data_IF_111210571715
#
_entry.id   IF_111210571715
#
_cell.length_a   1.000
_cell.length_b   1.000
_cell.length_c   1.000
_cell.angle_alpha   90.00
_cell.angle_beta   90.00
_cell.angle_gamma   90.00
#
_symmetry.space_group_name_H-M   'P 1'
#
loop_
_entity.id
_entity.type
_entity.pdbx_description
1 polymer ?
#
# COMPACT_ATOMS: atom_id res chain seq x y z
N UNK A 1 9.60 1.27 13.64
CA UNK A 1 7.97 1.81 13.13
C UNK A 1 8.25 2.41 11.81
N UNK A 2 7.20 1.96 10.97
CA UNK A 2 7.39 2.54 9.44
C UNK A 2 6.36 2.96 8.70
N UNK A 3 6.41 4.62 8.31
CA UNK A 3 5.33 5.53 7.69
C UNK A 3 5.94 5.59 6.68
N UNK A 4 4.34 5.95 5.69
CA UNK A 4 4.62 5.53 4.46
C UNK A 4 3.54 6.47 3.98
N UNK A 5 4.58 7.47 3.67
CA UNK A 5 3.53 9.50 3.35
C UNK A 5 2.57 9.49 4.27
N UNK A 6 2.02 10.42 3.95
CA UNK A 6 0.52 10.78 4.65
C UNK A 6 0.89 11.99 5.15
N UNK A 7 1.95 12.77 6.14
CA UNK A 7 2.77 13.34 7.09
C UNK A 7 4.02 14.06 6.32
N UNK A 8 4.74 15.26 6.30
CA UNK A 8 5.99 15.39 5.83
C UNK A 8 7.28 15.33 7.07
N UNK A 9 8.35 14.80 5.98
CA UNK A 9 8.96 13.74 7.38
C UNK A 9 9.41 14.72 8.97
N UNK A 10 9.65 15.93 8.51
CA UNK A 10 9.63 17.18 10.17
C UNK A 10 8.68 16.62 11.35
N UNK A 11 7.37 16.20 10.57
CA UNK A 11 6.15 16.62 11.56
C UNK A 11 6.22 15.12 12.03
N UNK A 12 6.35 13.88 11.03
CA UNK A 12 6.63 12.25 11.08
C UNK A 12 7.26 12.37 12.66
N UNK A 13 9.28 12.95 12.07
CA UNK A 13 9.96 12.89 13.39
C UNK A 13 9.53 13.20 14.69
N UNK A 14 9.26 14.82 14.34
CA UNK A 14 8.50 15.44 15.68
C UNK A 14 7.80 15.01 16.38
N UNK A 15 6.78 14.20 15.69
CA UNK A 15 5.75 13.67 16.45
C UNK A 15 6.03 12.28 17.24
N UNK A 16 7.15 11.82 16.73
CA UNK A 16 7.48 10.29 17.19
C UNK A 16 8.98 10.51 18.55
N UNK A 17 9.41 11.84 18.19
CA UNK A 17 10.29 12.48 19.17
C UNK A 17 9.50 12.66 20.41
N UNK A 18 8.52 13.45 20.18
CA UNK A 18 7.60 13.87 21.50
C UNK A 18 6.80 12.61 22.05
N UNK A 19 6.89 11.50 21.56
CA UNK A 19 6.23 10.41 21.91
C UNK A 19 7.25 9.31 22.33
N UNK A 20 8.54 9.76 22.87
CA UNK A 20 9.95 9.24 23.29
C UNK A 20 10.44 8.06 22.39
N UNK A 21 9.85 8.16 21.19
CA UNK A 21 10.38 7.03 20.12
C UNK A 21 11.38 7.78 19.45
N UNK A 22 12.88 6.79 19.94
CA UNK A 22 14.39 7.15 19.20
C UNK A 22 14.12 7.16 17.33
N UNK A 23 14.99 7.87 17.03
CA UNK A 23 14.81 7.80 15.30
C UNK A 23 15.65 6.71 14.90
N UNK A 24 16.00 6.02 15.32
CA UNK A 24 16.90 4.78 14.72
C UNK A 24 15.53 3.46 14.13
N UNK A 25 14.50 4.19 15.75
CA UNK A 25 13.10 3.01 15.24
C UNK A 25 13.00 3.66 14.23
N UNK A 26 12.44 4.57 13.75
CA UNK A 26 11.53 5.05 12.57
C UNK A 26 12.28 5.19 11.04
N UNK A 27 11.11 4.39 10.08
CA UNK A 27 11.97 4.44 9.18
C UNK A 27 10.49 5.16 7.99
N UNK A 28 10.90 6.61 7.66
CA UNK A 28 9.98 6.83 6.72
C UNK A 28 10.45 6.73 5.51
N UNK A 29 9.27 6.07 4.39
CA UNK A 29 8.82 5.98 2.64
C UNK A 29 8.27 7.03 2.42
N UNK A 30 9.28 7.93 1.53
CA UNK A 30 8.46 9.29 0.49
C UNK A 30 8.32 9.19 -0.91
N UNK A 31 9.21 7.59 -1.18
CA UNK A 31 8.75 7.27 -2.48
C UNK A 31 6.86 7.04 -3.12
N UNK A 32 6.06 6.56 -2.20
CA UNK A 32 4.81 5.77 -2.30
C UNK A 32 4.04 7.34 -2.52
N UNK A 33 3.09 7.42 -3.58
CA UNK A 33 2.20 8.45 -4.25
C UNK A 33 0.76 7.91 -3.89
N UNK A 34 0.58 6.62 -3.82
CA UNK A 34 -0.98 6.29 -3.39
C UNK A 34 -0.57 4.99 -2.75
N UNK A 35 -2.18 4.26 -2.66
CA UNK A 35 -2.27 3.05 -1.40
C UNK A 35 -1.52 2.19 -1.55
N UNK A 36 -1.45 1.71 -3.19
CA UNK A 36 -0.72 0.39 -3.42
C UNK A 36 1.02 0.27 -3.35
N UNK A 37 1.40 1.96 -3.94
CA UNK A 37 2.99 2.11 -3.67
C UNK A 37 3.36 2.14 -1.95
N UNK A 38 2.59 2.63 -1.50
CA UNK A 38 2.46 2.76 0.16
C UNK A 38 2.42 1.16 0.63
N UNK A 39 2.51 -0.29 -0.02
CA UNK A 39 2.92 -1.50 0.14
C UNK A 39 3.98 -1.88 -0.19
N UNK A 40 4.25 -1.80 -1.65
CA UNK A 40 4.88 -2.28 -3.10
C UNK A 40 6.38 -1.83 -2.41
N UNK A 41 6.54 -0.26 -2.14
CA UNK A 41 7.75 0.03 -2.05
C UNK A 41 8.67 -0.36 -0.82
N UNK A 42 7.73 -0.83 0.31
CA UNK A 42 7.92 -1.41 1.52
C UNK A 42 8.15 -2.88 1.86
N UNK A 43 7.53 -3.65 0.80
CA UNK A 43 7.19 -4.96 1.30
C UNK A 43 8.49 -5.73 1.40
N UNK A 44 9.52 -5.81 0.26
CA UNK A 44 10.69 -6.13 0.11
C UNK A 44 11.90 -5.36 0.84
N UNK A 45 11.64 -4.57 1.56
CA UNK A 45 12.56 -4.19 2.89
C UNK A 45 12.01 -4.85 4.13
N UNK A 46 10.98 -4.98 4.02
CA UNK A 46 10.28 -5.60 5.26
C UNK A 46 10.82 -6.92 5.64
N UNK A 47 10.54 -7.57 4.44
CA UNK A 47 11.23 -8.80 4.30
C UNK A 47 13.13 -8.78 4.36
N UNK A 48 13.57 -8.14 4.12
CA UNK A 48 14.67 -8.01 4.10
C UNK A 48 15.14 -8.15 5.53
N UNK A 49 14.52 -7.02 6.30
CA UNK A 49 14.52 -6.80 7.44
C UNK A 49 14.01 -8.09 8.53
N UNK A 50 13.45 -9.32 7.87
CA UNK A 50 13.72 -10.32 8.69
C UNK A 50 11.70 -10.52 9.28
N UNK A 51 10.81 -9.03 9.22
CA UNK A 51 9.53 -9.39 9.33
C UNK A 51 8.87 -10.19 8.85
N UNK A 52 8.08 -10.38 10.05
CA UNK A 52 7.08 -11.92 9.64
C UNK A 52 5.72 -11.43 9.69
N UNK A 53 5.50 -10.06 10.67
CA UNK A 53 4.64 -9.52 10.64
C UNK A 53 4.27 -8.39 11.04
N UNK A 54 3.43 -7.86 10.71
CA UNK A 54 2.56 -6.05 11.22
C UNK A 54 1.43 -5.76 11.65
N UNK A 55 1.63 -4.33 12.47
CA UNK A 55 0.85 -4.15 13.09
C UNK A 55 0.22 -3.01 11.50
N UNK A 56 -1.05 -3.43 10.88
CA UNK A 56 -1.62 -1.93 9.54
C UNK A 56 -2.17 -0.83 10.71
N UNK A 57 -1.71 0.08 10.44
CA UNK A 57 -2.20 1.21 11.22
C UNK A 57 -2.51 2.28 10.13
N UNK A 58 -3.77 2.90 10.30
CA UNK A 58 -4.32 3.93 9.50
C UNK A 58 -6.09 4.44 9.63
N UNK A 59 -6.57 4.85 8.90
CA UNK A 59 -8.14 5.80 9.09
C UNK A 59 -8.83 4.80 8.74
N UNK A 60 -10.00 4.32 9.36
CA UNK A 60 -10.97 3.79 9.03
C UNK A 60 -11.35 3.80 7.16
N UNK A 61 -11.38 5.00 6.94
CA UNK A 61 -11.45 5.77 5.40
C UNK A 61 -10.34 4.84 4.62
N UNK A 62 -9.53 4.56 4.91
CA UNK A 62 -8.55 3.84 3.92
C UNK A 62 -8.33 2.09 4.60
N UNK A 63 -8.76 1.92 5.89
CA UNK A 63 -8.47 0.77 6.41
C UNK A 63 -9.07 -0.50 5.13
N UNK A 64 -10.11 -0.27 4.62
CA UNK A 64 -10.74 -1.13 3.68
C UNK A 64 -10.13 -1.78 2.67
N UNK A 65 -9.41 -0.15 1.61
CA UNK A 65 -8.48 -0.60 0.82
C UNK A 65 -7.27 -1.06 1.23
N UNK A 66 -6.65 -0.87 2.71
CA UNK A 66 -5.02 -1.22 3.14
C UNK A 66 -5.54 -3.23 3.39
N UNK A 67 -6.36 -3.09 4.05
CA UNK A 67 -6.65 -4.42 4.49
C UNK A 67 -6.32 -5.48 2.77
N UNK A 68 -7.23 -5.44 1.84
CA UNK A 68 -7.25 -6.07 0.73
C UNK A 68 -5.87 -5.62 0.20
N UNK A 69 -5.36 -5.02 -0.18
CA UNK A 69 -3.83 -4.46 -1.05
C UNK A 69 -3.13 -5.38 -0.09
N UNK A 70 -2.75 -5.06 1.25
CA UNK A 70 -2.17 -5.98 2.33
C UNK A 70 -1.37 -7.34 1.96
N UNK A 71 -3.42 -7.84 2.48
CA UNK A 71 -3.43 -9.22 1.96
C UNK A 71 -2.55 -9.60 0.78
N UNK A 72 -2.88 -9.11 -0.50
CA UNK A 72 -1.94 -9.94 -1.40
C UNK A 72 -0.42 -9.09 -1.31
N UNK A 73 -0.21 -8.07 -1.02
CA UNK A 73 1.43 -7.63 -1.41
C UNK A 73 2.08 -8.23 -0.24
N UNK A 74 1.24 -7.80 1.10
CA UNK A 74 2.27 -8.21 2.42
C UNK A 74 2.49 -10.14 2.28
N UNK A 75 0.93 -10.75 2.23
CA UNK A 75 1.49 -12.04 2.07
C UNK A 75 1.75 -12.72 0.85
N UNK A 76 2.35 -11.97 -0.24
CA UNK A 76 3.12 -12.43 -1.16
C UNK A 76 4.74 -12.68 -0.82
N UNK A 77 4.82 -12.44 0.22
CA UNK A 77 6.33 -12.47 1.04
C UNK A 77 6.15 -12.99 2.46
N UNK A 78 5.51 -13.84 2.49
CA UNK A 78 4.56 -14.35 3.78
C UNK A 78 4.79 -13.32 5.15
N UNK A 79 4.82 -12.33 4.84
CA UNK A 79 4.04 -11.31 6.11
C UNK A 79 2.52 -10.98 6.31
N UNK A 80 2.24 -11.25 7.50
CA UNK A 80 1.26 -11.35 8.10
C UNK A 80 0.70 -9.99 8.76
N UNK A 81 -0.24 -9.01 8.66
CA UNK A 81 -1.11 -8.20 9.57
C UNK A 81 -1.92 -8.03 10.13
N UNK A 82 -1.45 -7.47 11.49
CA UNK A 82 -3.26 -7.13 12.32
C UNK A 82 -3.52 -5.73 12.03
N UNK A 83 -4.96 -5.38 11.43
CA UNK A 83 -5.35 -4.13 11.19
C UNK A 83 -5.50 -2.99 12.48
N UNK A 84 -5.30 -2.06 12.74
CA UNK A 84 -5.76 -1.45 13.84
C UNK A 84 -5.85 0.10 13.26
N UNK A 85 -7.44 0.28 13.15
CA UNK A 85 -8.29 1.33 12.76
C UNK A 85 -8.12 2.18 13.30
N UNK A 86 -8.09 3.96 13.01
CA UNK A 86 -7.99 5.01 13.65
C UNK A 86 -9.51 5.86 13.01
N UNK A 87 -10.39 6.39 13.95
CA UNK A 87 -11.38 6.91 13.74
C UNK A 87 -10.81 8.25 12.72
N UNK A 88 -11.44 8.21 11.65
CA UNK A 88 -11.53 9.69 11.42
C UNK A 88 -12.90 10.63 10.83
N UNK A 89 -13.21 11.51 10.67
CA UNK A 89 -13.96 12.84 10.91
C UNK A 89 -14.80 12.79 9.58
N UNK A 90 -14.23 11.67 8.50
CA UNK A 90 -15.00 11.75 7.01
C UNK A 90 -15.24 10.83 6.87
N UNK A 91 -16.84 11.09 6.65
CA UNK A 91 -17.93 9.94 6.30
C UNK A 91 -18.15 10.44 4.73
N UNK A 92 -17.55 9.56 3.96
CA UNK A 92 -18.04 9.05 2.73
C UNK A 92 -17.79 8.04 1.90
N UNK A 93 -18.25 6.93 1.44
CA UNK A 93 -17.71 5.52 0.96
C UNK A 93 -17.80 5.64 -0.47
N UNK A 94 -17.98 6.48 -1.06
CA UNK A 94 -18.51 6.42 -2.75
C UNK A 94 -17.92 6.28 -3.96
N UNK A 95 -16.49 6.20 -3.62
CA UNK A 95 -15.20 6.46 -5.09
C UNK A 95 -14.16 4.71 -5.02
N UNK A 96 -15.18 4.14 -3.76
CA UNK A 96 -13.73 3.05 -3.29
C UNK A 96 -13.41 1.87 -4.65
N UNK A 97 -14.43 1.95 -5.60
CA UNK A 97 -14.49 0.23 -6.01
C UNK A 97 -13.54 0.26 -7.91
N UNK A 98 -13.54 1.44 -8.20
CA UNK A 98 -12.87 1.92 -9.32
C UNK A 98 -11.40 1.66 -9.32
N UNK A 99 -10.90 2.61 -7.83
CA UNK A 99 -9.55 2.87 -7.70
C UNK A 99 -8.94 1.86 -6.97
N UNK A 100 -9.60 0.62 -6.45
CA UNK A 100 -9.16 -1.02 -6.53
C UNK A 100 -8.87 -1.46 -7.22
N UNK A 101 -9.81 -1.55 -8.46
CA UNK A 101 -9.82 -2.60 -9.53
C UNK A 101 -8.40 -1.75 -10.19
N UNK A 102 -8.05 -0.90 -10.57
CA UNK A 102 -6.90 -0.44 -11.46
C UNK A 102 -5.84 -0.50 -10.56
N UNK A 103 -5.73 -0.11 -9.29
CA UNK A 103 -4.47 -0.40 -8.45
C UNK A 103 -4.22 -1.89 -8.84
N UNK A 104 -5.18 -3.04 -7.99
CA UNK A 104 -5.42 -4.51 -8.40
C UNK A 104 -5.03 -4.77 -9.57
N UNK A 105 -4.97 -4.28 -10.67
CA UNK A 105 -4.79 -4.66 -11.90
C UNK A 105 -3.33 -4.28 -11.88
N UNK A 106 -2.62 -3.17 -11.72
CA UNK A 106 -1.33 -2.59 -11.59
C UNK A 106 -0.27 -3.21 -10.70
N UNK A 107 -0.84 -3.90 -9.78
CA UNK A 107 0.18 -4.79 -9.04
C UNK A 107 -0.12 -6.26 -9.48
N UNK A 108 -1.18 -6.52 -9.70
CA UNK A 108 -1.24 -7.89 -10.83
C UNK A 108 -0.38 -7.54 -11.92
N UNK A 109 0.20 -6.34 -12.50
CA UNK A 109 0.64 -6.70 -14.20
C UNK A 109 2.21 -6.46 -13.62
N UNK A 110 2.37 -5.75 -12.56
CA UNK A 110 3.61 -5.41 -11.93
C UNK A 110 4.40 -7.03 -11.58
N UNK A 111 3.30 -7.83 -10.67
CA UNK A 111 3.66 -9.18 -10.08
C UNK A 111 4.28 -10.13 -11.58
N UNK A 112 2.93 -10.02 -12.44
CA UNK A 112 3.16 -10.84 -13.58
C UNK A 112 3.65 -11.04 -14.80
N UNK A 113 4.51 -9.30 -14.87
CA UNK A 113 5.57 -9.18 -15.70
C UNK A 113 4.73 -9.40 -17.17
N UNK A 114 3.57 -8.97 -17.25
CA UNK A 114 3.52 -8.98 -19.09
C UNK A 114 2.23 -7.80 -19.32
N UNK A 115 2.89 -6.70 -20.36
CA UNK A 115 2.31 -5.61 -20.17
C UNK A 115 1.12 -5.78 -20.98
N UNK A 116 0.06 -5.40 -20.84
CA UNK A 116 -1.34 -5.36 -21.31
C UNK A 116 -1.74 -4.73 -22.37
N UNK A 117 -0.60 -4.35 -23.56
CA UNK A 117 -0.67 -3.81 -24.50
C UNK A 117 -0.71 -4.81 -25.78
N UNK A 118 -1.09 -6.12 -26.06
CA UNK A 118 -1.01 -6.99 -26.92
C UNK A 118 -2.59 -7.52 -27.20
N UNK A 119 -3.56 -7.07 -26.30
CA UNK A 119 -5.23 -7.65 -26.41
C UNK A 119 -5.55 -6.45 -26.65
N UNK A 120 -5.31 -5.64 -27.89
CA UNK A 120 -6.43 -4.56 -28.21
C UNK A 120 -5.93 -4.91 -29.93
N UNK A 121 -5.10 -5.67 -30.72
CA UNK A 121 -4.54 -5.96 -31.80
C UNK A 121 -4.89 -7.36 -32.06
N UNK A 122 -6.44 -8.08 -32.03
CA UNK A 122 -6.83 -8.72 -32.76
C UNK A 122 -8.39 -9.22 -32.96
N UNK A 123 -9.02 -7.98 -32.57
CA UNK A 123 -10.83 -8.23 -32.72
C UNK A 123 -10.70 -6.85 -33.76
N UNK A 124 -9.38 -6.75 -34.97
CA UNK A 124 -10.22 -5.80 -35.85
C UNK A 124 -9.53 -6.45 -37.30
N UNK A 125 -8.96 -7.78 -36.88
CA UNK A 125 -8.51 -8.60 -38.45
C UNK A 125 -9.22 -9.62 -38.03
N UNK A 126 -10.63 -10.01 -38.29
CA UNK A 126 -11.59 -11.06 -39.00
C UNK A 126 -13.10 -10.80 -39.26
N UNK A 127 -13.25 -10.59 -40.54
CA UNK A 127 -13.85 -10.10 -41.47
C UNK A 127 -14.78 -9.60 -41.77
N UNK A 128 -15.27 -8.92 -42.71
CA UNK A 128 -15.09 -9.78 -43.88
C UNK A 128 -13.94 -9.34 -44.71
#
# INVERSE_FOLDING_TARGET
>A
IWVSSGSNPEYAEWLFHNADVSRDRLHLDYQAVDTVTNFTTLVDDLKAAGIQSVYLVTSDYHMRRATIIGQIVLGSRDIAFRPITVPSSHAHPETLLRSLRDGARAVFWVFTGRTGSSWGQTISRSLP
#
